data_IF_766175224189
#
_entry.id   IF_766175224189
#
_cell.length_a   1.000
_cell.length_b   1.000
_cell.length_c   1.000
_cell.angle_alpha   90.00
_cell.angle_beta   90.00
_cell.angle_gamma   90.00
#
_symmetry.space_group_name_H-M   'P 1'
#
loop_
_entity.id
_entity.type
_entity.pdbx_description
1 polymer ?
#
# COMPACT_ATOMS: atom_id res chain seq x y z
N UNK A 1 -12.71 -6.23 -4.66
CA UNK A 1 -11.38 -5.96 -5.87
C UNK A 1 -10.15 -6.68 -5.45
N UNK A 2 -9.61 -7.07 -6.64
CA UNK A 2 -8.16 -7.75 -6.68
C UNK A 2 -7.14 -6.70 -6.15
N UNK A 3 -6.35 -7.20 -5.16
CA UNK A 3 -5.27 -6.10 -5.07
C UNK A 3 -4.53 -5.94 -5.54
N UNK A 4 -3.88 -6.85 -6.68
CA UNK A 4 -2.71 -6.90 -7.71
C UNK A 4 -3.62 -6.35 -8.87
N UNK A 5 -4.70 -5.78 -8.85
CA UNK A 5 -5.20 -5.14 -9.69
C UNK A 5 -5.16 -3.31 -9.05
N UNK A 6 -5.55 -2.63 -8.04
CA UNK A 6 -5.32 -1.76 -7.33
C UNK A 6 -4.01 -0.66 -8.66
N UNK A 7 -4.16 0.43 -8.72
CA UNK A 7 -3.08 1.84 -8.40
C UNK A 7 -3.71 2.74 -8.34
N UNK A 8 -3.16 3.33 -8.49
CA UNK A 8 -3.32 5.19 -8.33
C UNK A 8 -4.41 5.52 -6.92
N UNK A 9 -4.50 6.23 -6.68
CA UNK A 9 -5.62 6.96 -5.50
C UNK A 9 -5.99 5.54 -4.86
N UNK A 10 -7.13 4.66 -5.61
CA UNK A 10 -7.42 3.34 -4.86
C UNK A 10 -6.45 2.93 -4.12
N UNK A 11 -5.15 2.21 -4.67
CA UNK A 11 -4.11 1.75 -3.97
C UNK A 11 -3.39 2.87 -3.00
N UNK A 12 -3.09 4.22 -2.98
CA UNK A 12 -3.09 4.66 -1.78
C UNK A 12 -3.85 4.99 -0.50
N UNK A 13 -5.18 4.78 -1.11
CA UNK A 13 -6.47 5.02 -0.31
C UNK A 13 -6.03 3.50 0.81
N UNK A 14 -6.12 2.51 -0.02
CA UNK A 14 -5.65 1.18 1.01
C UNK A 14 -4.47 1.06 1.48
N UNK A 15 -3.52 1.63 1.33
CA UNK A 15 -2.20 2.06 1.89
C UNK A 15 -2.71 2.85 3.19
N UNK A 16 -3.32 4.04 3.44
CA UNK A 16 -3.61 4.43 4.68
C UNK A 16 -4.51 3.62 5.37
N UNK A 17 -5.15 3.12 4.83
CA UNK A 17 -6.49 2.11 5.67
C UNK A 17 -5.54 0.93 6.43
N UNK A 18 -4.03 0.76 5.68
CA UNK A 18 -3.55 -0.51 6.21
C UNK A 18 -2.37 0.05 7.14
N UNK A 19 -1.95 1.48 7.36
CA UNK A 19 -1.38 2.46 8.27
C UNK A 19 -1.99 2.97 9.11
N UNK A 20 -3.36 2.69 8.98
CA UNK A 20 -4.53 3.11 9.96
C UNK A 20 -4.62 4.80 10.45
N UNK A 21 -4.40 5.19 8.89
CA UNK A 21 -4.56 6.58 8.74
C UNK A 21 -5.95 7.15 9.21
N UNK A 22 -5.81 8.19 9.33
CA UNK A 22 -6.90 9.11 9.92
C UNK A 22 -7.74 9.64 8.31
N UNK A 23 -9.21 9.09 8.65
CA UNK A 23 -10.14 9.73 7.57
C UNK A 23 -9.86 9.74 6.09
N UNK A 24 -8.76 8.95 5.42
CA UNK A 24 -8.56 8.48 4.01
C UNK A 24 -9.86 8.89 3.11
N UNK A 25 -9.21 9.59 1.71
CA UNK A 25 -10.65 9.65 0.88
C UNK A 25 -10.17 10.04 -0.19
N UNK A 26 -10.56 9.41 -1.63
CA UNK A 26 -10.60 9.73 -3.03
C UNK A 26 -11.06 11.04 -3.45
N UNK A 27 -10.08 11.75 -4.41
CA UNK A 27 -11.41 12.60 -5.27
C UNK A 27 -10.93 12.98 -6.10
N UNK A 28 -10.85 14.11 -7.05
CA UNK A 28 -10.58 14.18 -8.74
C UNK A 28 -9.05 14.19 -8.50
N UNK A 29 -8.26 15.00 -7.01
CA UNK A 29 -6.87 15.21 -7.08
C UNK A 29 -6.16 14.11 -6.35
N UNK A 30 -6.95 12.78 -5.91
CA UNK A 30 -6.41 11.75 -5.45
C UNK A 30 -6.48 11.41 -3.69
N UNK A 31 -5.51 10.44 -3.80
CA UNK A 31 -6.08 10.28 -2.11
C UNK A 31 -5.49 11.05 -0.94
N UNK A 32 -6.38 11.52 0.24
CA UNK A 32 -6.56 12.73 0.95
C UNK A 32 -5.99 11.71 2.27
N UNK A 33 -5.65 12.41 3.46
CA UNK A 33 -5.43 11.83 4.84
C UNK A 33 -5.62 12.58 5.88
N UNK A 34 -5.48 12.16 7.23
CA UNK A 34 -5.19 13.40 8.24
C UNK A 34 -3.93 12.26 8.86
N UNK A 35 -3.09 13.01 9.28
CA UNK A 35 -1.76 12.58 9.78
C UNK A 35 -1.95 12.62 11.51
N UNK A 36 -2.47 14.06 11.60
CA UNK A 36 -2.58 14.12 13.40
C UNK A 36 -4.21 13.67 14.08
N UNK A 37 -4.51 13.63 14.65
CA UNK A 37 -5.97 13.73 15.28
C UNK A 37 -6.35 15.16 15.26
N UNK A 38 -7.41 15.76 14.47
CA UNK A 38 -7.78 17.04 14.51
C UNK A 38 -7.28 17.75 13.23
N UNK A 39 -5.93 17.22 12.48
CA UNK A 39 -5.53 17.80 11.56
C UNK A 39 -5.89 18.63 10.19
N UNK A 40 -5.58 18.79 9.42
CA UNK A 40 -6.85 19.08 7.94
C UNK A 40 -5.72 17.80 7.24
N UNK A 41 -6.82 17.47 6.05
CA UNK A 41 -6.45 16.61 5.04
C UNK A 41 -5.45 17.01 4.46
N UNK A 42 -4.40 15.80 3.76
CA UNK A 42 -3.05 16.72 3.46
C UNK A 42 -2.98 15.48 2.01
N UNK A 43 -2.19 15.94 1.16
CA UNK A 43 -2.02 14.79 -0.36
C UNK A 43 -1.25 13.50 0.17
N UNK A 44 -1.89 12.34 -0.20
CA UNK A 44 -1.25 11.05 0.38
C UNK A 44 -1.17 10.08 -0.83
N UNK A 45 0.08 10.03 -1.32
CA UNK A 45 0.45 9.42 -2.69
C UNK A 45 1.71 8.61 -2.93
N UNK A 46 2.16 7.30 -1.53
CA UNK A 46 2.63 6.15 -1.13
C UNK A 46 3.01 5.69 -2.65
N UNK A 47 2.06 4.95 -3.26
CA UNK A 47 2.52 4.37 -4.71
C UNK A 47 3.05 5.17 -5.79
N UNK A 48 3.60 6.47 -6.02
CA UNK A 48 4.05 7.48 -7.09
C UNK A 48 4.63 8.38 -6.27
N UNK A 49 4.92 8.58 -5.20
CA UNK A 49 5.82 9.96 -4.18
C UNK A 49 6.65 8.72 -3.65
N UNK A 50 8.31 8.98 -3.76
CA UNK A 50 9.19 8.88 -2.56
C UNK A 50 8.99 9.39 -1.78
N UNK A 51 8.52 10.79 -1.60
CA UNK A 51 8.52 11.29 0.16
C UNK A 51 6.99 10.64 1.00
N UNK A 52 6.09 9.81 0.30
CA UNK A 52 5.34 8.98 1.52
C UNK A 52 5.61 7.41 1.24
N UNK A 53 5.87 6.77 -0.08
CA UNK A 53 6.50 5.89 -0.24
C UNK A 53 8.10 5.50 0.50
N UNK A 54 8.81 6.33 0.23
CA UNK A 54 9.76 5.91 0.43
C UNK A 54 10.36 5.27 1.90
N UNK A 55 9.70 6.15 3.25
CA UNK A 55 9.86 6.05 4.78
C UNK A 55 9.01 4.81 4.80
N UNK A 56 7.86 3.82 4.23
CA UNK A 56 7.22 3.07 4.25
C UNK A 56 8.41 2.10 3.79
N UNK A 57 8.48 2.04 2.76
CA UNK A 57 9.97 0.64 2.25
C UNK A 57 10.66 0.68 3.11
N UNK A 58 10.81 1.41 4.34
CA UNK A 58 12.31 1.27 4.92
C UNK A 58 11.90 0.89 6.25
N UNK A 59 10.65 1.53 6.69
CA UNK A 59 10.26 1.17 7.77
C UNK A 59 9.63 -0.11 8.06
N UNK A 60 9.21 -0.44 6.96
CA UNK A 60 8.36 -2.04 7.09
C UNK A 60 9.66 -3.77 6.24
N UNK A 61 8.78 -4.53 6.91
CA UNK A 61 9.79 -5.65 7.16
C UNK A 61 9.79 -5.96 5.70
N UNK A 62 10.40 -5.41 4.53
CA UNK A 62 10.55 -5.71 2.75
C UNK A 62 11.76 -6.27 3.48
N UNK A 63 11.46 -7.55 2.63
CA UNK A 63 12.80 -8.68 2.55
C UNK A 63 13.84 -8.21 1.17
N UNK A 64 12.74 -8.26 -0.28
CA UNK A 64 13.70 -7.97 -1.08
C UNK A 64 12.59 -7.65 -2.15
N UNK A 65 13.21 -6.62 -3.22
CA UNK A 65 12.58 -6.57 -4.18
C UNK A 65 13.53 -6.98 -5.79
N UNK A 66 12.59 -7.11 -6.36
CA UNK A 66 13.15 -7.93 -7.39
C UNK A 66 12.62 -7.42 -8.83
N UNK A 67 13.51 -7.02 -9.83
CA UNK A 67 13.15 -6.99 -11.65
C UNK A 67 14.04 -7.58 -12.59
N UNK A 68 13.38 -8.57 -13.16
CA UNK A 68 14.54 -9.34 -13.45
C UNK A 68 15.59 -8.39 -15.07
N UNK A 69 16.48 -9.19 -15.00
CA UNK A 69 17.52 -8.23 -15.63
C UNK A 69 17.60 -6.86 -15.56
N UNK A 70 16.75 -6.16 -14.78
CA UNK A 70 16.79 -4.53 -14.42
C UNK A 70 15.68 -3.78 -15.24
N UNK A 71 14.89 -4.89 -16.00
CA UNK A 71 13.82 -4.11 -16.84
C UNK A 71 12.31 -5.15 -16.66
N UNK A 72 11.31 -4.81 -17.21
CA UNK A 72 9.65 -5.13 -16.86
C UNK A 72 8.91 -4.56 -15.10
N UNK A 73 8.81 -5.85 -15.51
CA UNK A 73 7.20 -5.50 -13.84
C UNK A 73 8.67 -5.78 -12.21
N UNK A 74 8.32 -5.05 -11.07
CA UNK A 74 8.99 -5.05 -10.02
C UNK A 74 8.39 -6.40 -9.16
N UNK A 75 8.74 -6.88 -8.72
CA UNK A 75 8.27 -7.71 -7.72
C UNK A 75 8.82 -7.44 -5.99
N UNK A 76 7.55 -7.32 -4.73
CA UNK A 76 8.07 -6.71 -3.91
C UNK A 76 7.52 -7.80 -2.56
N UNK A 77 8.71 -8.19 -1.67
CA UNK A 77 8.51 -9.31 -0.76
C UNK A 77 8.56 -8.42 0.80
N UNK A 78 7.18 -8.78 1.21
CA UNK A 78 7.21 -8.65 2.67
C UNK A 78 7.08 -9.57 3.82
N UNK A 79 7.85 -9.34 4.84
CA UNK A 79 7.76 -10.28 5.87
C UNK A 79 7.05 -10.18 7.03
N UNK A 80 5.89 -10.91 7.53
CA UNK A 80 5.15 -10.66 8.54
C UNK A 80 4.87 -11.74 9.36
N UNK A 81 5.07 -11.79 10.70
CA UNK A 81 4.50 -12.28 11.63
C UNK A 81 3.22 -12.87 11.58
N UNK A 82 2.68 -14.11 11.37
CA UNK A 82 1.42 -15.18 11.40
C UNK A 82 1.56 -15.68 12.20
N UNK A 83 0.68 -15.19 13.67
CA UNK A 83 0.13 -15.73 15.34
C UNK A 83 -0.18 -17.39 15.02
N UNK A 84 -1.22 -17.46 13.79
CA UNK A 84 -1.49 -19.12 13.84
C UNK A 84 -0.48 -20.21 12.93
N UNK A 85 0.75 -19.43 12.33
CA UNK A 85 1.56 -20.53 11.74
C UNK A 85 2.44 -20.93 11.89
N UNK A 86 3.17 -20.30 13.56
CA UNK A 86 4.54 -20.17 14.02
C UNK A 86 5.91 -20.48 13.42
N UNK A 87 5.47 -19.68 12.04
CA UNK A 87 6.70 -19.30 10.87
C UNK A 87 5.79 -17.28 10.38
N UNK A 88 7.51 -17.46 9.53
CA UNK A 88 7.28 -16.02 9.33
C UNK A 88 6.83 -16.07 7.42
N UNK A 89 5.51 -15.65 7.48
CA UNK A 89 4.43 -15.90 6.08
C UNK A 89 5.82 -14.14 5.41
N UNK A 90 5.94 -14.93 3.89
CA UNK A 90 5.64 -13.97 2.83
C UNK A 90 4.87 -13.33 2.01
N UNK A 91 4.26 -12.22 2.51
CA UNK A 91 4.01 -11.88 1.31
C UNK A 91 4.17 -10.98 0.07
N UNK A 92 3.97 -11.63 -1.54
CA UNK A 92 4.11 -11.12 -2.65
C UNK A 92 3.40 -10.67 -3.26
N UNK A 93 3.49 -9.25 -4.16
CA UNK A 93 2.82 -8.55 -5.00
C UNK A 93 3.80 -7.96 -6.24
N UNK A 94 2.92 -7.87 -7.13
CA UNK A 94 3.82 -7.16 -8.78
C UNK A 94 3.28 -5.78 -8.98
N UNK A 95 4.16 -4.95 -9.25
CA UNK A 95 3.51 -3.93 -10.03
C UNK A 95 5.08 -2.53 -11.56
N UNK A 96 4.28 -2.11 -12.01
CA UNK A 96 4.95 -1.73 -12.79
C UNK A 96 6.16 -0.57 -12.63
N UNK A 97 5.91 -0.55 -11.15
CA UNK A 97 6.90 0.37 -10.23
C UNK A 97 7.03 0.18 -8.93
N UNK A 98 8.23 -0.15 -8.61
CA UNK A 98 8.75 -0.35 -7.37
C UNK A 98 7.79 -0.46 -6.02
N UNK A 99 7.52 0.87 -6.18
CA UNK A 99 6.77 1.58 -5.25
C UNK A 99 5.25 0.71 -5.21
N UNK A 100 4.66 0.81 -6.66
CA UNK A 100 3.04 -0.13 -6.71
C UNK A 100 3.37 -1.30 -5.77
N UNK A 101 4.64 -2.15 -6.66
CA UNK A 101 4.78 -3.20 -5.89
C UNK A 101 4.48 -3.13 -4.86
N UNK A 102 5.32 -2.70 -3.80
CA UNK A 102 5.49 -2.49 -2.24
C UNK A 102 4.08 -2.37 -1.84
N UNK A 103 3.14 -1.09 -2.14
CA UNK A 103 2.25 -0.43 -1.65
C UNK A 103 1.14 -2.04 -1.93
N UNK A 104 0.97 -3.06 -3.11
CA UNK A 104 0.24 -4.18 -3.24
C UNK A 104 0.29 -4.77 -2.53
N UNK A 105 1.89 -5.16 -2.30
CA UNK A 105 2.45 -6.22 -1.36
C UNK A 105 1.43 -5.89 0.02
N UNK A 106 1.47 -4.70 0.70
CA UNK A 106 1.58 -4.09 2.15
C UNK A 106 -0.34 -4.25 2.19
N UNK A 107 -0.62 -4.08 1.14
CA UNK A 107 -2.34 -3.67 1.43
C UNK A 107 -2.60 -5.63 1.46
N UNK A 108 -2.01 -6.47 0.60
CA UNK A 108 -2.28 -7.84 0.65
C UNK A 108 -2.02 -8.45 2.02
N UNK A 109 -0.66 -7.77 2.66
CA UNK A 109 -0.40 -8.28 4.06
C UNK A 109 -1.14 -8.52 5.27
N UNK A 110 -1.88 -6.90 5.10
CA UNK A 110 -3.29 -7.18 6.17
C UNK A 110 -4.90 -7.46 5.83
N UNK A 111 -4.83 -7.00 4.31
CA UNK A 111 -6.05 -7.46 3.92
C UNK A 111 -6.24 -8.87 3.41
N UNK A 112 -5.26 -9.44 2.77
CA UNK A 112 -5.16 -10.67 1.75
C UNK A 112 -5.37 -10.09 0.26
N UNK A 113 -5.79 -11.18 -0.67
CA UNK A 113 -5.55 -10.78 -2.31
C UNK A 113 -7.13 -10.06 -2.65
N UNK A 114 -8.13 -9.80 -1.94
CA UNK A 114 -9.10 -8.80 -2.26
C UNK A 114 -9.59 -7.90 -0.88
N UNK A 115 -10.15 -6.74 -1.63
CA UNK A 115 -10.43 -5.77 -0.82
C UNK A 115 -11.46 -5.48 -1.18
N UNK A 116 -13.22 -4.79 -0.37
CA UNK A 116 -13.91 -4.42 -0.27
C UNK A 116 -14.21 -3.59 -1.51
N UNK A 117 -15.15 -3.48 -2.49
CA UNK A 117 -15.34 -2.34 -3.36
C UNK A 117 -16.08 -1.27 -2.61
N UNK A 118 -16.03 0.07 -1.90
CA UNK A 118 -16.21 0.89 -1.22
C UNK A 118 -16.47 2.29 -2.06
N UNK A 119 -17.29 3.45 -1.51
CA UNK A 119 -17.12 4.39 -1.87
C UNK A 119 -16.31 5.13 -1.35
N UNK A 120 -15.01 5.51 -1.86
CA UNK A 120 -13.57 5.67 -1.50
C UNK A 120 -14.02 7.69 -1.24
N UNK A 121 -14.76 8.00 -1.82
CA UNK A 121 -15.34 9.55 -1.48
C UNK A 121 -15.81 10.08 -0.18
N UNK A 122 -16.24 9.36 0.32
CA UNK A 122 -16.50 9.22 2.25
C UNK A 122 -15.00 9.46 2.53
N UNK A 123 -14.99 10.11 3.98
CA UNK A 123 -13.45 9.52 4.70
C UNK A 123 -14.18 8.23 5.58
N UNK A 124 -13.11 8.02 5.85
CA UNK A 124 -13.33 6.89 6.90
C UNK A 124 -12.57 7.05 8.24
#
# INVERSE_FOLDING_TARGET
MQVHDLAGAPLDFWVAMAEDLGAPRVDAAGCTIIREPGGTPVPYAPSSSWADGGPLVERLPFGAFERDGGHGAWRAVLHRAVPAAGERCTFNQSGPTLLVAAMRTLVASTFGDDVPDLDMSTPR
#
